data_IF_404816040360
#
_entry.id   IF_404816040360
#
_cell.length_a   1.000
_cell.length_b   1.000
_cell.length_c   1.000
_cell.angle_alpha   90.00
_cell.angle_beta   90.00
_cell.angle_gamma   90.00
#
_symmetry.space_group_name_H-M   'P 1'
#
loop_
_entity.id
_entity.type
_entity.pdbx_description
1 polymer ?
#
# COMPACT_ATOMS: atom_id res chain seq x y z
N UNK A 1 -29.16 3.22 7.43
CA UNK A 1 -28.38 2.16 8.06
C UNK A 1 -27.02 2.64 8.50
N UNK A 2 -26.69 2.16 9.43
CA UNK A 2 -24.97 2.04 10.02
C UNK A 2 -24.28 2.15 9.17
N UNK A 3 -24.38 1.10 8.17
CA UNK A 3 -23.40 0.75 6.83
C UNK A 3 -23.47 1.90 5.61
N UNK A 4 -24.46 2.23 5.26
CA UNK A 4 -24.63 3.15 4.37
C UNK A 4 -24.04 4.18 4.55
N UNK A 5 -24.02 4.50 6.18
CA UNK A 5 -23.32 6.45 6.72
C UNK A 5 -21.78 5.62 6.78
N UNK A 6 -21.41 4.89 6.81
CA UNK A 6 -19.98 4.77 6.74
C UNK A 6 -19.10 4.21 5.23
N UNK A 7 -20.33 3.95 4.52
CA UNK A 7 -19.46 4.10 3.38
C UNK A 7 -19.75 5.39 2.80
N UNK A 8 -20.99 6.48 3.12
CA UNK A 8 -20.90 7.59 3.18
C UNK A 8 -19.68 8.19 3.32
N UNK A 9 -19.00 8.27 4.73
CA UNK A 9 -17.85 8.74 5.03
C UNK A 9 -16.61 8.38 4.36
N UNK A 10 -16.37 7.27 4.00
CA UNK A 10 -15.57 6.46 3.10
C UNK A 10 -15.58 7.01 1.65
N UNK A 11 -16.48 7.34 1.12
CA UNK A 11 -16.56 8.24 -0.26
C UNK A 11 -16.22 9.72 -0.14
N UNK A 12 -16.66 10.13 1.17
CA UNK A 12 -16.13 11.74 1.13
C UNK A 12 -14.59 11.76 1.26
N UNK A 13 -14.28 11.07 2.45
CA UNK A 13 -12.72 11.29 2.44
C UNK A 13 -12.18 10.58 1.37
N UNK A 14 -12.33 10.05 0.42
CA UNK A 14 -11.83 9.41 -1.20
C UNK A 14 -12.61 10.93 -2.15
N UNK A 15 -12.99 12.25 -1.39
CA UNK A 15 -13.35 13.21 -2.04
C UNK A 15 -14.04 13.18 -3.50
N UNK A 16 -15.11 12.05 -3.51
CA UNK A 16 -16.07 11.94 -4.39
C UNK A 16 -16.99 12.08 -4.25
N UNK A 17 -17.82 12.97 -5.26
CA UNK A 17 -18.71 13.54 -5.16
C UNK A 17 -20.35 12.52 -5.06
N UNK A 18 -21.21 12.85 -4.28
CA UNK A 18 -22.71 11.96 -3.73
C UNK A 18 -23.34 12.42 -4.48
N UNK A 19 -24.36 11.67 -4.81
CA UNK A 19 -25.62 12.00 -4.73
C UNK A 19 -26.46 10.36 -3.99
N UNK A 20 -27.75 11.19 -3.25
CA UNK A 20 -27.72 10.25 -2.45
C UNK A 20 -29.58 9.81 -3.08
N UNK A 21 -29.55 8.58 -3.84
CA UNK A 21 -30.89 7.89 -3.94
C UNK A 21 -32.27 8.07 -2.53
N UNK A 22 -32.93 8.24 -2.63
CA UNK A 22 -34.36 7.50 -2.19
C UNK A 22 -34.95 7.13 -3.02
N UNK A 23 -35.44 5.68 -3.19
CA UNK A 23 -36.04 5.40 -3.69
C UNK A 23 -37.52 4.18 -3.39
N UNK A 24 -38.33 3.91 -3.83
CA UNK A 24 -39.44 4.13 -3.55
C UNK A 24 -40.01 4.87 -3.16
N UNK A 25 -40.46 6.01 -3.48
CA UNK A 25 -41.51 6.75 -2.62
C UNK A 25 -42.72 7.27 -3.04
N UNK A 26 -43.95 6.69 -3.79
CA UNK A 26 -44.59 5.56 -4.54
C UNK A 26 -45.11 5.23 -2.86
N UNK A 27 -44.10 4.22 -2.13
CA UNK A 27 -44.95 3.82 -0.68
C UNK A 27 -44.92 4.51 0.51
N UNK A 28 -44.84 5.75 0.24
CA UNK A 28 -44.70 6.48 1.47
C UNK A 28 -45.30 7.72 0.99
N UNK A 29 -45.83 8.42 2.21
CA UNK A 29 -46.88 9.43 1.85
C UNK A 29 -45.74 10.94 1.53
N UNK A 30 -45.71 11.79 0.79
CA UNK A 30 -44.81 12.76 0.61
C UNK A 30 -44.20 13.49 1.75
N UNK A 31 -45.15 14.10 2.91
CA UNK A 31 -44.78 14.42 4.14
C UNK A 31 -43.66 13.22 4.73
N UNK A 32 -43.82 12.08 4.90
CA UNK A 32 -42.98 11.18 5.37
C UNK A 32 -41.66 10.69 4.30
N UNK A 33 -41.27 11.36 3.01
CA UNK A 33 -40.23 11.37 2.43
C UNK A 33 -39.62 12.33 2.93
N UNK A 34 -40.34 13.57 2.75
CA UNK A 34 -39.57 15.02 3.31
C UNK A 34 -38.90 14.65 4.71
N UNK A 35 -39.54 14.11 5.76
CA UNK A 35 -38.94 14.09 7.05
C UNK A 35 -37.37 13.23 6.94
N UNK A 36 -37.45 11.80 5.76
CA UNK A 36 -36.51 10.93 5.61
C UNK A 36 -35.61 11.63 4.95
N UNK A 37 -35.39 12.78 4.15
CA UNK A 37 -35.00 13.61 3.56
C UNK A 37 -34.01 14.32 4.26
N UNK A 38 -34.87 15.02 5.24
CA UNK A 38 -34.15 16.02 6.04
C UNK A 38 -32.98 15.18 6.92
N UNK A 39 -34.06 13.98 7.23
CA UNK A 39 -32.77 13.76 8.36
C UNK A 39 -31.58 12.72 7.54
N UNK A 40 -31.72 12.26 6.41
CA UNK A 40 -30.37 12.27 5.39
C UNK A 40 -29.33 13.29 5.46
N UNK A 41 -30.20 14.00 4.93
CA UNK A 41 -29.32 15.65 4.80
C UNK A 41 -28.96 16.10 5.94
N UNK A 42 -29.49 16.41 7.25
CA UNK A 42 -28.70 16.50 8.44
C UNK A 42 -27.79 15.65 8.97
N UNK A 43 -27.88 14.35 8.57
CA UNK A 43 -26.83 13.34 9.48
C UNK A 43 -25.47 13.36 8.24
N UNK A 44 -25.26 13.43 7.15
CA UNK A 44 -24.51 13.43 6.02
C UNK A 44 -23.99 14.59 5.52
N UNK A 45 -24.76 15.67 5.63
CA UNK A 45 -23.97 16.73 5.44
C UNK A 45 -23.26 17.31 6.30
N UNK A 46 -22.11 18.07 6.42
CA UNK A 46 -21.02 18.69 6.81
C UNK A 46 -20.82 20.04 6.66
N UNK A 47 -20.27 21.24 7.30
CA UNK A 47 -20.40 22.51 6.92
C UNK A 47 -19.56 23.03 5.59
N UNK A 48 -19.06 21.88 5.02
CA UNK A 48 -18.45 22.57 3.61
C UNK A 48 -18.79 21.69 2.90
N UNK A 49 -19.60 20.62 3.05
CA UNK A 49 -20.27 19.66 1.60
C UNK A 49 -21.68 19.30 1.93
N UNK A 50 -22.56 19.99 0.87
CA UNK A 50 -24.07 19.05 0.71
C UNK A 50 -24.07 18.36 -0.22
N UNK A 51 -24.83 17.20 0.20
CA UNK A 51 -25.44 16.32 -0.19
C UNK A 51 -26.66 16.48 -0.84
N UNK A 52 -26.69 15.92 -2.13
CA UNK A 52 -28.00 16.05 -2.80
C UNK A 52 -28.95 14.51 -2.35
N UNK A 53 -30.22 14.99 -1.96
CA UNK A 53 -30.90 13.64 -1.70
C UNK A 53 -32.13 13.42 -2.65
N UNK A 54 -32.20 12.81 -3.94
CA UNK A 54 -33.15 12.74 -4.56
C UNK A 54 -33.95 11.38 -4.84
N UNK A 55 -35.41 11.65 -4.91
CA UNK A 55 -36.84 11.04 -5.09
C UNK A 55 -36.76 10.18 -6.44
N UNK A 56 -36.85 9.40 -6.01
CA UNK A 56 -37.27 8.50 -7.09
C UNK A 56 -37.97 7.24 -6.95
N UNK A 57 -39.02 6.79 -7.88
CA UNK A 57 -39.50 5.55 -8.37
C UNK A 57 -39.06 4.68 -9.72
N UNK A 58 -37.87 3.91 -9.10
CA UNK A 58 -37.20 3.42 -10.29
C UNK A 58 -38.29 1.95 -10.54
N UNK A 59 -39.13 1.46 -10.00
CA UNK A 59 -40.04 0.30 -10.86
C UNK A 59 -41.61 0.37 -9.41
N UNK A 60 -42.62 0.68 -10.43
CA UNK A 60 -43.98 0.54 -9.88
C UNK A 60 -44.24 -0.75 -9.79
N UNK A 61 -44.40 -1.47 -8.70
CA UNK A 61 -45.09 -2.72 -8.29
C UNK A 61 -47.04 -2.31 -8.39
N UNK A 62 -47.23 -3.01 -9.31
CA UNK A 62 -48.47 -2.72 -9.04
C UNK A 62 -49.36 -4.00 -8.03
N UNK A 63 -49.76 -3.57 -6.97
CA UNK A 63 -50.29 -4.53 -5.98
C UNK A 63 -51.57 -4.48 -5.85
N UNK A 64 -52.23 -5.87 -6.89
CA UNK A 64 -53.35 -5.99 -7.68
C UNK A 64 -53.74 -7.02 -5.86
N UNK A 65 -53.91 -5.96 -5.25
CA UNK A 65 -55.84 -6.57 -4.49
C UNK A 65 -56.61 -6.25 -4.90
N UNK A 66 -57.68 -6.84 -5.28
CA UNK A 66 -58.98 -6.61 -5.83
C UNK A 66 -59.82 -5.79 -5.40
N UNK A 67 -60.26 -5.03 -6.95
CA UNK A 67 -61.38 -3.63 -6.65
C UNK A 67 -61.00 -2.59 -6.61
N UNK A 68 -60.97 -1.59 -7.96
CA UNK A 68 -61.47 -0.32 -8.51
C UNK A 68 -59.96 0.62 -7.78
N UNK A 69 -59.58 0.91 -9.20
CA UNK A 69 -58.76 2.08 -9.27
C UNK A 69 -57.24 1.81 -9.10
N UNK A 70 -56.76 0.53 -9.55
CA UNK A 70 -54.99 1.07 -9.90
C UNK A 70 -54.10 2.09 -10.49
N UNK A 71 -54.32 3.31 -9.33
CA UNK A 71 -53.32 3.93 -10.03
C UNK A 71 -52.01 3.60 -10.09
N UNK A 72 -51.99 3.49 -11.81
CA UNK A 72 -50.90 3.58 -12.27
C UNK A 72 -49.71 4.00 -12.17
N UNK A 73 -48.77 3.98 -10.85
CA UNK A 73 -47.96 4.75 -10.89
C UNK A 73 -46.87 4.38 -11.68
N UNK A 74 -46.15 5.67 -12.53
CA UNK A 74 -45.55 5.48 -13.81
C UNK A 74 -44.05 5.82 -13.25
N UNK A 75 -42.70 4.57 -13.31
CA UNK A 75 -41.64 5.04 -13.10
C UNK A 75 -40.88 6.31 -13.16
N UNK A 76 -40.27 7.48 -12.01
CA UNK A 76 -39.83 8.52 -12.60
C UNK A 76 -38.48 8.54 -11.70
N UNK A 77 -37.71 9.04 -12.63
CA UNK A 77 -35.98 8.94 -12.24
C UNK A 77 -35.61 10.30 -12.89
N UNK A 78 -36.47 11.13 -13.84
CA UNK A 78 -36.05 12.37 -14.29
C UNK A 78 -35.33 13.15 -13.11
N UNK A 79 -35.84 13.38 -12.20
CA UNK A 79 -34.58 14.31 -10.96
C UNK A 79 -33.35 14.04 -11.22
N UNK A 80 -33.42 12.70 -11.06
CA UNK A 80 -31.98 11.78 -10.79
C UNK A 80 -31.21 12.25 -12.07
N UNK A 81 -31.87 12.13 -13.13
CA UNK A 81 -30.98 12.52 -14.45
C UNK A 81 -30.41 13.74 -14.53
N UNK A 82 -31.55 14.99 -14.18
CA UNK A 82 -31.27 16.35 -14.11
C UNK A 82 -30.02 16.50 -13.47
N UNK A 83 -29.93 15.84 -12.38
CA UNK A 83 -28.56 16.40 -11.18
C UNK A 83 -27.49 15.61 -11.48
N UNK A 84 -27.58 14.11 -12.51
CA UNK A 84 -26.44 13.74 -12.96
C UNK A 84 -25.97 14.36 -14.06
N UNK A 85 -26.64 15.20 -14.92
CA UNK A 85 -26.53 15.94 -16.26
C UNK A 85 -25.78 17.39 -15.45
N UNK A 86 -26.38 18.04 -14.30
CA UNK A 86 -26.27 19.15 -13.98
C UNK A 86 -24.37 19.17 -13.38
N UNK A 87 -24.84 17.86 -12.59
CA UNK A 87 -23.27 17.06 -11.72
C UNK A 87 -22.05 17.31 -13.11
N UNK A 88 -22.63 16.70 -14.18
CA UNK A 88 -21.15 16.55 -15.50
C UNK A 88 -21.12 17.32 -15.79
N UNK A 89 -22.12 18.61 -16.07
CA UNK A 89 -21.74 19.66 -16.79
C UNK A 89 -21.09 21.02 -16.17
N UNK A 90 -21.33 21.02 -15.07
CA UNK A 90 -20.94 21.67 -13.62
C UNK A 90 -19.37 21.67 -13.69
N UNK A 91 -18.76 20.00 -13.14
CA UNK A 91 -17.51 19.39 -12.35
C UNK A 91 -17.30 18.45 -13.00
N UNK A 92 -17.72 17.85 -14.45
CA UNK A 92 -17.31 16.77 -14.77
C UNK A 92 -15.92 16.79 -15.68
N UNK A 93 -15.09 17.50 -16.11
CA UNK A 93 -13.53 17.77 -15.77
C UNK A 93 -12.64 17.78 -14.76
N UNK A 94 -13.49 18.16 -13.57
CA UNK A 94 -12.61 18.30 -12.09
C UNK A 94 -12.77 16.67 -12.16
N UNK A 95 -13.96 16.26 -11.56
CA UNK A 95 -14.17 14.78 -11.55
C UNK A 95 -13.70 13.80 -12.18
N UNK A 96 -13.19 13.90 -13.76
CA UNK A 96 -12.60 12.69 -14.62
C UNK A 96 -11.06 13.14 -13.85
N UNK A 97 -10.28 14.32 -13.97
CA UNK A 97 -9.11 14.10 -13.27
C UNK A 97 -8.91 13.97 -12.30
N UNK A 98 -9.92 14.06 -11.09
CA UNK A 98 -9.49 13.42 -9.84
C UNK A 98 -9.76 11.99 -9.79
N UNK A 99 -10.27 11.37 -10.70
CA UNK A 99 -10.43 9.77 -11.02
C UNK A 99 -9.62 9.20 -11.50
N UNK A 100 -8.61 10.18 -12.41
CA UNK A 100 -7.22 10.11 -12.82
C UNK A 100 -6.44 9.74 -11.79
N UNK A 101 -5.89 10.94 -11.34
CA UNK A 101 -5.51 10.95 -10.21
C UNK A 101 -5.36 9.87 -9.22
N UNK A 102 -6.36 9.58 -8.70
CA UNK A 102 -7.16 8.30 -7.56
C UNK A 102 -6.29 7.22 -8.29
N UNK A 103 -6.39 6.85 -9.67
CA UNK A 103 -6.11 5.36 -10.23
C UNK A 103 -4.57 5.60 -10.77
N UNK A 104 -4.33 6.35 -10.52
CA UNK A 104 -2.93 6.34 -10.75
C UNK A 104 -1.68 6.47 -9.23
N UNK A 105 -2.02 7.00 -8.54
CA UNK A 105 -1.72 7.11 -6.99
C UNK A 105 -1.88 5.56 -6.40
N UNK A 106 -3.19 4.57 -7.40
CA UNK A 106 -3.33 3.62 -6.67
C UNK A 106 -2.63 2.42 -7.48
N UNK A 107 -2.20 2.98 -8.45
CA UNK A 107 -1.39 1.81 -9.60
C UNK A 107 0.36 1.74 -9.04
N UNK A 108 0.55 3.17 -8.73
CA UNK A 108 2.05 3.73 -8.00
C UNK A 108 1.87 3.02 -6.75
N UNK A 109 0.92 2.65 -6.47
CA UNK A 109 1.67 1.97 -4.75
C UNK A 109 1.51 0.36 -4.81
N UNK A 110 0.64 -0.03 -6.30
CA UNK A 110 0.79 -1.48 -6.34
C UNK A 110 1.88 -1.59 -7.21
N UNK A 111 2.50 -1.24 -7.73
CA UNK A 111 3.40 -1.33 -8.83
C UNK A 111 5.01 -1.31 -7.76
N UNK A 112 4.73 -0.12 -6.64
CA UNK A 112 5.84 -0.19 -5.40
C UNK A 112 5.92 -1.38 -4.66
N UNK A 113 4.58 -2.07 -3.81
CA UNK A 113 4.54 -3.35 -3.48
C UNK A 113 5.05 -4.40 -4.52
N UNK A 114 4.68 -4.47 -5.27
CA UNK A 114 5.08 -5.80 -6.67
C UNK A 114 6.93 -5.75 -6.61
N UNK A 115 7.38 -4.64 -6.86
CA UNK A 115 8.75 -4.02 -7.17
C UNK A 115 9.46 -4.59 -5.34
N UNK A 116 9.00 -4.16 -4.35
CA UNK A 116 9.73 -4.78 -3.36
C UNK A 116 9.20 -5.76 -2.50
N UNK A 117 8.61 -6.70 -3.39
CA UNK A 117 8.25 -8.29 -2.86
C UNK A 117 9.61 -8.90 -4.19
N UNK A 118 9.57 -8.43 -4.82
CA UNK A 118 10.26 -8.98 -6.36
C UNK A 118 12.02 -8.75 -6.09
N UNK A 119 12.14 -7.64 -5.31
CA UNK A 119 13.50 -7.13 -4.53
C UNK A 119 13.70 -8.30 -3.40
N UNK A 120 12.73 -7.97 -2.37
CA UNK A 120 12.76 -9.24 -1.44
C UNK A 120 13.00 -10.47 -1.28
N UNK A 121 12.38 -10.89 -2.53
CA UNK A 121 12.39 -12.42 -2.85
C UNK A 121 14.11 -12.57 -3.35
N UNK A 122 14.59 -11.82 -4.15
CA UNK A 122 15.94 -11.63 -4.71
C UNK A 122 16.86 -11.21 -3.99
N UNK A 123 16.70 -10.46 -2.99
CA UNK A 123 17.22 -10.47 -1.67
C UNK A 123 17.73 -11.73 -0.86
N UNK A 124 16.64 -12.50 -0.69
CA UNK A 124 16.61 -13.49 -0.01
C UNK A 124 17.39 -14.73 -0.75
N UNK A 125 17.36 -15.07 -2.26
CA UNK A 125 18.35 -15.87 -2.83
C UNK A 125 19.43 -15.60 -2.99
N UNK A 126 20.25 -14.52 -2.87
CA UNK A 126 21.60 -13.78 -2.15
C UNK A 126 21.75 -14.06 -0.92
N UNK A 127 20.65 -14.04 -0.02
CA UNK A 127 21.21 -14.30 1.02
C UNK A 127 21.78 -15.60 1.51
N UNK A 128 20.28 -16.82 1.02
CA UNK A 128 20.74 -17.87 0.72
C UNK A 128 21.77 -18.40 0.01
N UNK A 129 22.33 -18.07 -0.97
CA UNK A 129 23.15 -18.63 -1.19
C UNK A 129 24.65 -18.24 -0.93
N UNK A 130 25.22 -17.04 -0.37
CA UNK A 130 26.05 -16.65 0.57
C UNK A 130 26.45 -17.51 1.87
N UNK A 131 25.27 -17.65 2.60
CA UNK A 131 24.95 -18.74 3.67
C UNK A 131 25.47 -19.62 3.64
N UNK A 132 25.17 -20.54 2.49
CA UNK A 132 25.56 -21.61 2.06
C UNK A 132 27.12 -21.79 1.76
N UNK A 133 27.58 -20.92 0.83
CA UNK A 133 28.95 -20.51 0.83
C UNK A 133 29.78 -20.22 2.31
N UNK A 134 29.03 -19.33 2.98
CA UNK A 134 29.72 -19.28 4.28
C UNK A 134 30.06 -20.86 5.67
N UNK A 135 28.66 -21.57 5.24
CA UNK A 135 28.55 -22.65 6.07
C UNK A 135 29.47 -23.63 5.35
N UNK A 136 29.80 -23.95 4.08
CA UNK A 136 30.66 -24.68 3.23
C UNK A 136 31.91 -24.26 3.59
N UNK A 137 32.67 -23.11 3.92
CA UNK A 137 33.80 -22.74 4.13
C UNK A 137 34.35 -23.12 5.34
N UNK A 138 33.14 -22.91 6.44
CA UNK A 138 33.24 -23.13 7.63
C UNK A 138 33.72 -24.60 7.87
N UNK A 139 33.12 -25.36 7.48
CA UNK A 139 33.18 -27.12 7.60
C UNK A 139 34.49 -27.55 7.07
N UNK A 140 35.10 -26.36 6.21
CA UNK A 140 36.17 -27.15 5.33
C UNK A 140 37.95 -27.09 6.31
N UNK A 141 37.47 -25.86 7.44
CA UNK A 141 38.68 -25.05 7.71
C UNK A 141 38.39 -24.43 8.69
N UNK A 142 39.11 -25.11 9.85
CA UNK A 142 39.56 -25.52 11.15
C UNK A 142 39.91 -24.00 11.95
N UNK A 143 40.60 -23.28 11.05
CA UNK A 143 41.67 -22.26 11.86
C UNK A 143 40.77 -21.13 11.82
N UNK A 144 40.72 -20.54 13.06
CA UNK A 144 39.72 -19.01 13.22
C UNK A 144 39.70 -17.60 12.42
N UNK A 145 41.28 -18.06 12.22
CA UNK A 145 41.60 -16.34 11.48
C UNK A 145 41.15 -16.19 10.46
N UNK A 146 41.65 -17.51 9.43
CA UNK A 146 40.97 -17.75 8.27
C UNK A 146 39.66 -17.58 8.09
N UNK A 147 39.27 -18.12 8.73
CA UNK A 147 37.44 -18.13 8.62
C UNK A 147 37.35 -16.62 9.14
N UNK A 148 37.39 -16.01 9.67
CA UNK A 148 37.24 -14.65 9.73
C UNK A 148 37.25 -13.63 8.72
N UNK A 149 38.87 -13.35 8.43
CA UNK A 149 39.08 -12.92 6.75
C UNK A 149 38.00 -13.56 5.58
N UNK A 150 37.83 -14.64 5.63
CA UNK A 150 36.33 -15.55 4.60
C UNK A 150 35.08 -15.27 4.86
N UNK A 151 34.69 -15.13 5.52
CA UNK A 151 33.12 -14.73 6.04
C UNK A 151 33.06 -13.45 6.31
N UNK A 152 34.20 -12.41 6.30
CA UNK A 152 34.00 -10.75 6.66
C UNK A 152 33.87 -10.44 4.58
N UNK A 153 35.14 -11.46 3.54
CA UNK A 153 34.90 -11.42 2.18
C UNK A 153 33.35 -11.73 1.52
N UNK A 154 32.91 -12.56 2.38
CA UNK A 154 31.97 -13.36 1.84
C UNK A 154 30.45 -12.02 1.57
N UNK A 155 30.75 -11.91 3.09
CA UNK A 155 29.56 -10.56 3.59
C UNK A 155 29.90 -9.26 2.95
N UNK A 156 30.86 -8.82 2.02
CA UNK A 156 31.40 -7.51 1.58
C UNK A 156 30.39 -8.07 0.15
N UNK A 157 30.81 -9.26 -0.22
CA UNK A 157 30.34 -9.42 -1.71
C UNK A 157 28.70 -9.53 -1.27
N UNK A 158 27.84 -10.17 -0.41
CA UNK A 158 26.49 -10.09 -0.47
C UNK A 158 26.09 -8.42 -0.44
N UNK A 159 26.84 -8.34 0.08
CA UNK A 159 26.11 -6.67 0.23
C UNK A 159 26.21 -5.88 -0.69
N UNK A 160 27.46 -6.41 -1.60
CA UNK A 160 27.48 -5.27 -2.94
C UNK A 160 26.08 -6.23 -3.79
N UNK A 161 25.55 -7.26 -4.03
CA UNK A 161 24.70 -7.95 -4.59
C UNK A 161 23.31 -7.46 -4.36
N UNK A 162 23.17 -7.26 -2.78
CA UNK A 162 22.23 -6.76 -2.82
C UNK A 162 21.99 -5.69 -2.67
N UNK A 163 23.00 -4.69 -2.55
CA UNK A 163 22.90 -3.31 -2.56
C UNK A 163 21.90 -3.12 -4.33
N UNK A 164 22.45 -3.99 -5.44
CA UNK A 164 22.30 -4.01 -6.63
C UNK A 164 20.57 -4.03 -6.79
N UNK A 165 20.60 -4.88 -5.98
CA UNK A 165 19.15 -5.46 -6.17
C UNK A 165 18.04 -4.02 -5.60
N UNK A 166 18.27 -3.52 -4.88
CA UNK A 166 17.65 -1.99 -4.50
C UNK A 166 17.96 -1.11 -5.14
N UNK A 167 19.01 -1.14 -5.87
CA UNK A 167 19.50 -0.05 -6.74
C UNK A 167 20.62 0.97 -5.97
N UNK A 168 20.71 0.54 -4.90
CA UNK A 168 22.01 1.41 -4.65
C UNK A 168 23.13 1.05 -5.16
N UNK A 169 24.24 2.60 -4.98
CA UNK A 169 25.54 2.67 -5.62
C UNK A 169 26.12 2.75 -4.43
N UNK A 170 26.83 1.66 -4.43
CA UNK A 170 27.59 1.59 -2.77
C UNK A 170 28.80 1.17 -3.17
N UNK A 171 30.24 1.52 -2.87
CA UNK A 171 31.60 1.37 -2.75
C UNK A 171 31.79 -0.18 -2.07
N UNK A 172 33.07 -0.30 -2.68
CA UNK A 172 33.85 -1.98 -1.99
C UNK A 172 33.85 -1.21 -0.20
N UNK A 173 34.63 0.03 -0.41
CA UNK A 173 34.97 0.49 1.09
C UNK A 173 33.72 0.70 1.90
N UNK A 174 32.37 1.28 1.06
CA UNK A 174 31.54 1.10 2.25
C UNK A 174 31.11 0.20 2.62
N UNK A 175 30.71 -1.36 1.61
CA UNK A 175 30.28 -2.84 2.06
C UNK A 175 31.26 -2.68 2.83
N UNK A 176 32.55 -2.69 2.92
CA UNK A 176 33.53 -3.20 3.93
C UNK A 176 32.56 -2.30 5.34
N UNK A 177 33.16 -1.51 5.49
CA UNK A 177 32.77 -0.44 6.46
C UNK A 177 30.88 -1.09 7.45
N UNK A 178 29.94 -1.24 6.31
CA UNK A 178 28.53 -2.04 6.85
C UNK A 178 28.79 -3.07 7.30
N UNK A 179 29.91 -3.85 6.67
CA UNK A 179 30.01 -5.44 7.21
C UNK A 179 30.89 -5.08 8.70
N UNK A 180 32.05 -4.29 8.46
CA UNK A 180 32.18 -4.53 10.05
C UNK A 180 31.05 -3.84 11.17
N UNK A 181 30.33 -2.96 10.62
CA UNK A 181 29.56 -2.45 11.98
C UNK A 181 28.50 -3.37 12.18
N UNK A 182 27.91 -4.61 11.31
CA UNK A 182 26.96 -5.42 11.59
C UNK A 182 27.72 -6.73 12.29
N UNK A 183 29.16 -6.75 11.79
CA UNK A 183 30.00 -7.36 13.10
C UNK A 183 29.85 -7.36 14.22
N UNK A 184 29.95 -5.43 14.13
CA UNK A 184 30.17 -5.41 16.01
C UNK A 184 28.74 -4.90 16.82
N UNK A 185 27.75 -4.55 15.75
CA UNK A 185 26.62 -5.08 16.94
C UNK A 185 26.46 -6.57 17.35
N UNK A 186 26.44 -7.59 15.85
CA UNK A 186 26.24 -8.88 16.45
C UNK A 186 27.53 -8.91 17.75
N UNK A 187 28.44 -8.90 17.96
CA UNK A 187 29.34 -9.03 19.10
C UNK A 187 28.87 -8.45 20.06
N UNK A 188 28.41 -7.43 20.10
CA UNK A 188 27.46 -6.60 21.17
C UNK A 188 26.49 -7.18 21.77
N UNK A 189 25.82 -7.84 20.70
CA UNK A 189 24.58 -8.17 20.69
C UNK A 189 25.00 -9.73 22.24
N UNK A 190 25.72 -10.21 22.07
CA UNK A 190 26.53 -11.70 22.28
C UNK A 190 26.47 -12.63 21.50
N UNK A 191 25.76 -12.53 20.11
CA UNK A 191 25.54 -13.34 19.42
C UNK A 191 27.12 -14.15 19.33
N UNK A 192 28.25 -13.41 18.76
CA UNK A 192 29.39 -14.26 18.48
C UNK A 192 30.35 -14.54 19.66
N UNK A 193 30.22 -14.64 20.74
CA UNK A 193 30.79 -15.81 21.82
C UNK A 193 32.41 -16.19 21.69
N UNK A 194 33.32 -15.15 22.12
CA UNK A 194 34.67 -15.16 21.86
C UNK A 194 35.87 -14.53 21.15
N UNK A 195 34.93 -13.59 20.30
CA UNK A 195 35.60 -12.98 18.88
C UNK A 195 36.22 -11.99 18.89
N UNK A 196 35.45 -10.52 20.11
CA UNK A 196 35.77 -9.32 19.65
C UNK A 196 37.05 -8.73 19.47
N UNK A 197 38.26 -9.26 20.34
CA UNK A 197 39.47 -8.89 20.33
C UNK A 197 40.07 -9.56 19.44
N UNK A 198 39.77 -10.84 18.87
CA UNK A 198 40.40 -10.88 17.14
C UNK A 198 39.71 -10.07 16.27
N UNK A 199 38.45 -9.55 15.96
CA UNK A 199 37.59 -8.74 14.97
C UNK A 199 38.52 -7.65 15.07
N UNK A 200 38.41 -6.75 16.42
CA UNK A 200 39.00 -5.34 16.53
C UNK A 200 40.37 -5.65 15.84
N UNK A 201 41.81 -6.47 16.16
CA UNK A 201 43.08 -6.50 16.12
C UNK A 201 42.42 -7.03 14.07
N UNK A 202 42.08 -7.95 13.69
CA UNK A 202 42.02 -8.36 12.10
C UNK A 202 41.29 -6.84 11.77
N UNK A 203 40.58 -6.48 11.95
CA UNK A 203 40.48 -5.05 11.27
C UNK A 203 41.12 -3.95 11.02
N UNK A 204 41.68 -3.96 12.65
CA UNK A 204 43.07 -2.80 12.24
C UNK A 204 44.05 -3.14 11.34
N UNK A 205 44.43 -4.09 11.41
CA UNK A 205 45.26 -4.86 10.07
C UNK A 205 45.05 -4.81 9.05
N UNK A 206 45.36 -3.49 8.10
CA UNK A 206 45.38 -3.77 6.71
C UNK A 206 44.79 -4.48 5.93
N UNK A 207 42.98 -4.27 6.33
CA UNK A 207 41.82 -5.26 4.68
C UNK A 207 41.94 -4.63 3.81
N UNK A 208 42.33 -3.58 3.46
CA UNK A 208 42.82 -2.74 1.54
C UNK A 208 43.98 -3.22 0.95
N UNK A 209 44.91 -4.23 1.83
CA UNK A 209 46.07 -4.85 1.00
C UNK A 209 45.39 -6.16 0.66
N UNK A 210 44.84 -7.20 1.17
CA UNK A 210 44.49 -7.99 0.94
C UNK A 210 43.83 -8.12 0.06
N UNK A 211 42.87 -6.97 -0.82
CA UNK A 211 42.06 -7.18 -1.39
C UNK A 211 42.23 -6.44 -2.72
N UNK A 212 43.32 -5.62 -2.68
CA UNK A 212 44.15 -5.86 -3.99
C UNK A 212 44.90 -6.51 -4.81
N UNK A 213 45.49 -7.06 -3.78
CA UNK A 213 46.67 -8.11 -4.17
C UNK A 213 46.01 -9.60 -4.55
N UNK A 214 44.28 -9.75 -5.05
CA UNK A 214 43.76 -10.75 -5.04
C UNK A 214 42.72 -10.78 -6.56
N UNK A 215 42.52 -9.54 -7.27
CA UNK A 215 42.17 -9.32 -8.52
C UNK A 215 42.95 -8.45 -9.15
N UNK A 216 44.45 -8.57 -9.51
CA UNK A 216 45.20 -9.18 -10.65
C UNK A 216 44.99 -9.74 -11.16
#
# INVERSE_FOLDING_TARGET
NKYELYLIRELLNLKKKIIIVLNKCDLRSEKHNNIIRENIISITSTKHIKISVIETIASSKVFSNNLVNSLKITPDVSNLFKEIIETLDANGEELLADNILFRCNKLGQISKNVISDQRNLSANKVINKYTLITGGVILVNPLPVVDFITTTSVNVQMILEISKIYDFKITKKEAVELSKSLLTTLAKLGILKGGLSVITNALASNFTTIFISKSL
#
